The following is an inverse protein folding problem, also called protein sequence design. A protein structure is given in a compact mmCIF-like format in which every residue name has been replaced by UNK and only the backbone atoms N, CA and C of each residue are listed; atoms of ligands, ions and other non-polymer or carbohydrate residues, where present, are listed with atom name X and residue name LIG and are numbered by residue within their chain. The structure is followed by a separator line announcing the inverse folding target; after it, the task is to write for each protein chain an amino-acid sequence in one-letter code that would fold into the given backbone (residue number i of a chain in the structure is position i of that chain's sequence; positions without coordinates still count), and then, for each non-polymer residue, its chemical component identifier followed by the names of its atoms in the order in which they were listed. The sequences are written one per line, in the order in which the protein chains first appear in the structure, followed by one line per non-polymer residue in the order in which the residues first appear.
data_IF_984386424604
#
_entry.id   IF_984386424604
#
_cell.length_a   1.000
_cell.length_b   1.000
_cell.length_c   1.000
_cell.angle_alpha   90.00
_cell.angle_beta   90.00
_cell.angle_gamma   90.00
#
_symmetry.space_group_name_H-M   'P 1'
#
loop_
_entity.id
_entity.type
_entity.pdbx_description
1 polymer ?
#
# COMPACT_ATOMS: atom_id res chain seq x y z
N UNK A 1 -41.63 5.95 23.41
CA UNK A 1 -40.85 5.73 22.01
C UNK A 1 -38.59 6.32 22.31
N UNK A 2 -38.36 4.88 22.74
CA UNK A 2 -36.77 5.12 23.07
C UNK A 2 -35.66 6.21 22.34
N UNK A 3 -35.02 6.76 22.62
CA UNK A 3 -34.15 7.20 21.72
C UNK A 3 -33.86 6.48 20.38
N UNK A 4 -33.24 5.43 20.16
CA UNK A 4 -32.64 4.35 19.39
C UNK A 4 -34.03 4.46 18.26
N UNK A 5 -34.88 4.18 18.66
CA UNK A 5 -36.40 4.39 17.82
C UNK A 5 -36.53 5.83 16.63
N UNK A 6 -36.14 6.79 17.59
CA UNK A 6 -35.82 7.92 17.09
C UNK A 6 -34.93 8.50 15.94
N UNK A 7 -33.73 7.58 16.29
CA UNK A 7 -32.89 7.72 15.47
C UNK A 7 -32.42 6.56 14.28
N UNK A 8 -32.94 5.46 14.15
CA UNK A 8 -33.38 4.86 13.11
C UNK A 8 -34.67 5.34 12.39
N UNK A 9 -35.55 6.09 12.71
CA UNK A 9 -36.51 6.98 11.92
C UNK A 9 -36.24 8.02 11.13
N UNK A 10 -35.24 9.40 11.69
CA UNK A 10 -34.31 10.08 11.42
C UNK A 10 -33.17 9.61 10.41
N UNK A 11 -32.92 8.23 10.20
CA UNK A 11 -31.98 7.30 9.27
C UNK A 11 -32.61 7.17 7.70
N UNK A 12 -33.86 6.70 7.94
CA UNK A 12 -34.72 5.93 6.93
C UNK A 12 -34.79 7.18 6.28
N UNK A 13 -35.60 8.29 7.01
CA UNK A 13 -36.52 9.41 6.09
C UNK A 13 -34.98 10.38 5.52
N UNK A 14 -33.63 9.83 6.18
CA UNK A 14 -32.81 10.88 5.31
C UNK A 14 -32.09 9.87 3.97
N UNK A 15 -32.39 8.62 3.99
CA UNK A 15 -31.93 7.49 2.93
C UNK A 15 -32.51 7.88 1.72
N UNK A 16 -31.67 7.95 0.50
CA UNK A 16 -32.24 7.40 -0.53
C UNK A 16 -32.18 6.16 -1.59
N UNK A 17 -32.61 5.38 -2.54
CA UNK A 17 -32.60 4.07 -2.85
C UNK A 17 -31.54 4.53 -3.71
N UNK A 18 -30.20 3.84 -3.93
CA UNK A 18 -29.34 3.84 -5.41
C UNK A 18 -30.07 3.13 -6.71
N UNK A 19 -31.13 2.46 -6.24
CA UNK A 19 -32.26 2.15 -7.94
C UNK A 19 -33.09 3.79 -8.42
N UNK A 20 -32.62 4.91 -8.17
CA UNK A 20 -33.38 5.84 -8.40
C UNK A 20 -32.79 6.24 -9.44
N UNK A 21 -33.74 6.33 -10.37
CA UNK A 21 -33.61 6.95 -11.47
C UNK A 21 -32.83 8.77 -11.53
N UNK A 22 -31.58 8.70 -12.60
CA UNK A 22 -31.05 10.32 -12.81
C UNK A 22 -31.60 10.57 -13.68
N UNK A 23 -32.41 11.71 -13.94
CA UNK A 23 -33.00 12.71 -15.06
C UNK A 23 -34.68 11.78 -15.59
N UNK A 24 -35.09 11.85 -16.81
CA UNK A 24 -36.10 11.59 -17.63
C UNK A 24 -36.13 10.00 -17.73
N UNK A 25 -35.28 9.83 -18.01
CA UNK A 25 -34.98 8.32 -18.40
C UNK A 25 -34.49 7.15 -17.00
N UNK A 26 -34.82 6.20 -17.53
CA UNK A 26 -35.02 4.50 -16.74
C UNK A 26 -33.28 4.45 -16.66
N UNK A 27 -32.24 4.63 -17.46
CA UNK A 27 -31.41 3.96 -17.96
C UNK A 27 -30.30 4.44 -17.12
N UNK A 28 -30.23 5.18 -16.26
CA UNK A 28 -29.13 5.73 -15.36
C UNK A 28 -29.65 5.55 -14.11
N UNK A 29 -29.59 5.02 -13.08
CA UNK A 29 -29.54 4.94 -11.58
C UNK A 29 -28.19 6.00 -11.02
N UNK A 30 -28.66 6.30 -9.66
CA UNK A 30 -27.76 7.04 -8.83
C UNK A 30 -26.65 5.82 -8.36
N UNK A 31 -26.96 4.72 -8.34
CA UNK A 31 -25.83 3.35 -8.50
C UNK A 31 -24.43 3.73 -9.10
N UNK A 32 -25.22 3.83 -10.72
CA UNK A 32 -24.23 4.02 -11.49
C UNK A 32 -23.24 5.32 -11.95
N UNK A 33 -23.48 6.22 -10.97
CA UNK A 33 -22.59 7.27 -10.79
C UNK A 33 -21.92 7.21 -9.52
N UNK A 34 -22.10 6.39 -8.59
CA UNK A 34 -21.02 6.70 -7.37
C UNK A 34 -20.10 5.29 -7.51
N UNK A 35 -19.14 6.27 -8.07
CA UNK A 35 -17.43 5.83 -8.16
C UNK A 35 -17.15 4.91 -7.01
N UNK A 36 -16.84 3.57 -7.11
CA UNK A 36 -15.73 2.75 -6.27
C UNK A 36 -14.93 3.30 -5.74
N UNK A 37 -14.44 3.53 -4.31
CA UNK A 37 -12.89 3.52 -3.69
C UNK A 37 -11.78 3.12 -4.35
N UNK A 38 -12.04 1.72 -4.79
CA UNK A 38 -11.48 0.50 -5.39
C UNK A 38 -11.06 1.14 -7.02
N UNK A 39 -9.83 1.19 -6.88
CA UNK A 39 -9.27 1.28 -8.37
C UNK A 39 -8.82 0.38 -9.15
N UNK A 40 -8.74 -0.50 -10.07
CA UNK A 40 -8.19 -1.56 -10.10
C UNK A 40 -6.59 -1.44 -10.88
N UNK A 41 -7.43 -0.13 -11.79
CA UNK A 41 -5.99 -0.17 -12.87
C UNK A 41 -4.85 0.38 -12.18
N UNK A 42 -5.04 1.70 -10.95
CA UNK A 42 -4.14 1.72 -9.99
C UNK A 42 -3.53 0.25 -9.05
N UNK A 43 -4.48 0.02 -9.02
CA UNK A 43 -3.46 -1.33 -7.73
C UNK A 43 -2.45 -2.05 -8.84
N UNK A 44 -3.45 -3.00 -9.88
CA UNK A 44 -2.70 -3.77 -10.62
C UNK A 44 -0.97 -3.12 -11.86
N UNK A 45 -1.41 -1.83 -11.95
CA UNK A 45 -0.49 -0.98 -12.98
C UNK A 45 0.77 -0.20 -11.75
N UNK A 46 -0.25 -0.29 -10.90
CA UNK A 46 0.54 0.82 -9.89
C UNK A 46 0.38 2.22 -10.63
N UNK A 47 0.45 3.04 -9.14
CA UNK A 47 0.58 4.30 -9.87
C UNK A 47 1.34 4.85 -10.63
N UNK A 48 1.80 5.95 -11.20
CA UNK A 48 3.28 6.04 -11.61
C UNK A 48 3.85 7.49 -11.40
N UNK A 49 4.02 6.89 -10.09
CA UNK A 49 4.53 7.02 -8.91
C UNK A 49 5.99 7.12 -9.14
N UNK A 50 6.48 8.89 -9.06
CA UNK A 50 8.36 8.65 -9.33
C UNK A 50 8.62 7.67 -8.32
N UNK A 51 7.75 7.46 -6.86
CA UNK A 51 8.66 6.61 -5.86
C UNK A 51 8.38 5.37 -6.50
N UNK A 52 8.02 4.46 -7.07
CA UNK A 52 8.16 3.25 -7.30
C UNK A 52 9.44 3.07 -8.07
N UNK A 53 9.55 4.49 -8.97
CA UNK A 53 10.84 4.16 -10.26
C UNK A 53 11.49 4.54 -9.20
N UNK A 54 12.08 5.67 -8.31
CA UNK A 54 12.82 5.69 -6.94
C UNK A 54 13.40 4.64 -6.27
N UNK A 55 12.41 3.68 -5.75
CA UNK A 55 12.38 2.39 -5.18
C UNK A 55 12.79 1.48 -6.11
N UNK A 56 12.64 1.38 -7.17
CA UNK A 56 13.40 0.08 -8.29
C UNK A 56 15.17 0.57 -8.40
N UNK A 57 15.36 1.30 -8.92
CA UNK A 57 16.62 2.42 -9.00
C UNK A 57 17.18 2.07 -7.43
N UNK A 58 16.70 2.00 -6.52
CA UNK A 58 17.45 2.06 -5.17
C UNK A 58 17.84 0.23 -4.99
N UNK A 59 16.70 -0.41 -5.27
CA UNK A 59 17.18 -1.66 -5.04
C UNK A 59 18.25 -2.49 -6.23
N UNK A 60 18.12 -1.76 -7.59
CA UNK A 60 19.43 -1.85 -8.34
C UNK A 60 20.46 -1.79 -8.13
N UNK A 61 20.50 -0.71 -7.26
CA UNK A 61 22.51 -0.12 -6.86
C UNK A 61 22.66 -1.60 -6.04
N UNK A 62 21.69 -2.09 -5.21
CA UNK A 62 21.96 -2.83 -3.61
C UNK A 62 22.56 -3.71 -4.14
N UNK A 63 23.84 -4.99 -3.78
CA UNK A 63 24.24 -6.28 -4.22
C UNK A 63 23.25 -7.31 -3.87
N UNK A 64 23.39 -8.24 -4.35
CA UNK A 64 22.27 -9.34 -3.91
C UNK A 64 21.92 -9.68 -2.76
N UNK A 65 23.37 -9.51 -1.65
CA UNK A 65 23.51 -10.27 -0.37
C UNK A 65 22.62 -8.83 0.72
N UNK A 66 22.67 -7.62 0.43
CA UNK A 66 22.33 -5.97 0.74
C UNK A 66 20.63 -6.09 0.72
N UNK A 67 20.27 -6.86 -0.76
CA UNK A 67 19.16 -6.92 -1.08
C UNK A 67 18.10 -7.94 -0.46
N UNK A 68 18.82 -9.06 -0.14
CA UNK A 68 18.32 -10.53 0.39
C UNK A 68 18.03 -9.69 1.91
N UNK A 69 19.04 -9.27 2.84
CA UNK A 69 18.85 -8.55 3.83
C UNK A 69 17.69 -7.69 3.78
N UNK A 70 17.70 -7.23 2.77
CA UNK A 70 16.14 -5.90 2.28
C UNK A 70 14.94 -6.81 2.91
N UNK A 71 14.89 -7.83 1.45
CA UNK A 71 14.04 -8.52 1.78
C UNK A 71 13.38 -9.26 3.04
N UNK A 72 14.24 -9.67 3.87
CA UNK A 72 14.05 -10.32 5.20
C UNK A 72 13.32 -9.32 6.11
N UNK A 73 14.10 -8.49 6.35
CA UNK A 73 13.41 -6.97 6.86
C UNK A 73 12.22 -6.41 6.79
N UNK A 74 11.77 -6.29 5.75
CA UNK A 74 10.44 -5.88 4.91
C UNK A 74 9.12 -7.42 5.23
N UNK A 75 10.09 -8.63 5.46
CA UNK A 75 9.22 -9.24 5.97
C UNK A 75 9.27 -9.67 7.31
N UNK A 76 9.69 -8.48 8.39
CA UNK A 76 9.93 -8.77 9.87
C UNK A 76 10.69 -9.34 10.26
N UNK A 77 11.72 -10.19 9.73
CA UNK A 77 12.80 -11.54 10.75
C UNK A 77 13.88 -10.39 11.34
N UNK A 78 14.09 -11.11 12.46
CA UNK A 78 14.85 -10.30 13.06
C UNK A 78 16.67 -10.56 13.04
N UNK A 79 17.62 -10.10 13.63
CA UNK A 79 19.13 -9.84 12.72
C UNK A 79 19.45 -11.11 12.79
N UNK A 80 18.84 -11.53 14.21
CA UNK A 80 19.54 -13.19 14.19
C UNK A 80 19.10 -14.43 13.29
N UNK A 81 17.61 -14.22 13.07
CA UNK A 81 16.98 -14.69 12.27
C UNK A 81 17.96 -14.47 10.77
N UNK A 82 17.88 -13.35 10.43
CA UNK A 82 18.57 -13.49 8.95
C UNK A 82 20.09 -14.27 8.93
N UNK A 83 20.85 -13.92 9.89
CA UNK A 83 22.11 -14.00 9.77
C UNK A 83 21.97 -15.80 9.56
N UNK A 84 21.44 -16.49 10.26
CA UNK A 84 20.92 -17.41 10.38
C UNK A 84 20.43 -18.41 9.49
N UNK A 85 19.51 -17.40 8.67
CA UNK A 85 18.76 -17.96 6.96
C UNK A 85 20.13 -17.44 5.82
N UNK A 86 20.77 -16.42 6.40
CA UNK A 86 21.66 -16.30 4.92
C UNK A 86 23.36 -17.25 5.28
N UNK A 87 23.13 -17.86 6.34
CA UNK A 87 24.96 -18.18 6.72
C UNK A 87 25.89 -16.85 6.83
N UNK A 88 25.07 -15.89 7.42
CA UNK A 88 26.45 -14.92 7.57
C UNK A 88 27.10 -14.39 8.39
N UNK A 89 27.79 -14.20 8.48
CA UNK A 89 28.48 -13.34 10.37
C UNK A 89 28.20 -12.04 10.48
N UNK A 90 27.92 -11.97 12.00
CA UNK A 90 27.22 -10.60 12.74
C UNK A 90 28.17 -9.40 11.51
N UNK A 91 29.54 -9.46 10.95
CA UNK A 91 30.28 -8.19 10.94
C UNK A 91 30.17 -7.79 9.20
N UNK A 92 29.67 -9.26 8.20
CA UNK A 92 28.54 -9.04 6.69
C UNK A 92 27.75 -8.49 7.17
N UNK A 93 26.72 -8.85 8.36
CA UNK A 93 25.04 -8.27 8.40
C UNK A 93 25.51 -6.81 8.86
N UNK A 94 26.67 -6.52 9.29
CA UNK A 94 26.74 -4.71 9.73
C UNK A 94 27.04 -4.52 8.27
N UNK A 95 28.09 -4.93 7.46
CA UNK A 95 28.12 -4.25 6.38
C UNK A 95 27.34 -4.30 5.24
N UNK A 96 26.23 -5.14 5.47
CA UNK A 96 25.16 -5.16 4.43
C UNK A 96 24.14 -4.28 5.19
N UNK A 97 23.85 -3.61 6.33
CA UNK A 97 23.29 -2.99 6.75
C UNK A 97 23.73 -1.05 5.89
N UNK A 98 25.37 -1.84 6.50
CA UNK A 98 25.80 -0.16 6.25
C UNK A 98 25.78 0.30 4.48
N UNK A 99 25.70 -1.14 3.99
CA UNK A 99 25.26 -0.25 2.54
C UNK A 99 24.12 -0.01 2.20
N UNK A 100 23.04 -0.47 2.77
CA UNK A 100 21.54 -0.46 2.92
C UNK A 100 21.18 1.24 3.25
N UNK A 101 21.84 1.69 4.23
CA UNK A 101 21.78 3.27 4.93
C UNK A 101 22.71 3.82 4.19
N UNK A 102 23.82 3.43 3.37
CA UNK A 102 25.04 4.72 2.63
C UNK A 102 23.83 5.68 2.03
N UNK A 103 24.67 6.87 2.34
CA UNK A 103 24.01 8.22 1.60
C UNK A 103 23.60 7.96 0.17
N UNK A 104 25.03 7.24 -0.36
CA UNK A 104 24.14 7.12 -2.03
C UNK A 104 23.18 6.25 -2.67
N UNK A 105 23.17 5.64 -1.81
CA UNK A 105 21.53 4.78 -1.62
C UNK A 105 20.61 5.54 -1.47
N UNK A 106 20.34 5.86 0.07
CA UNK A 106 19.53 6.53 0.66
C UNK A 106 18.94 7.79 -0.18
N UNK A 107 19.97 8.65 -0.73
CA UNK A 107 19.46 9.91 -1.89
C UNK A 107 18.62 9.84 -2.86
N UNK A 108 18.79 8.15 -3.42
CA UNK A 108 17.44 8.10 -4.34
C UNK A 108 15.84 8.23 -3.91
N UNK A 109 16.02 8.50 -2.84
CA UNK A 109 14.70 8.50 -2.22
C UNK A 109 13.74 9.36 -1.99
N UNK A 110 15.01 10.61 -2.31
CA UNK A 110 14.70 11.56 -1.91
C UNK A 110 14.53 12.61 -3.23
#
# INVERSE_FOLDING_TARGET
MTRRNCEKRRADRRSVSIDTPVGEGEELTLGDTIADSFDLETEVLGSDDCRTMKMEKYLDRLSRRQRRVAELLTAAYGAGEIQAILQITPLEYADAMSGLRSYENVSLLF
#
